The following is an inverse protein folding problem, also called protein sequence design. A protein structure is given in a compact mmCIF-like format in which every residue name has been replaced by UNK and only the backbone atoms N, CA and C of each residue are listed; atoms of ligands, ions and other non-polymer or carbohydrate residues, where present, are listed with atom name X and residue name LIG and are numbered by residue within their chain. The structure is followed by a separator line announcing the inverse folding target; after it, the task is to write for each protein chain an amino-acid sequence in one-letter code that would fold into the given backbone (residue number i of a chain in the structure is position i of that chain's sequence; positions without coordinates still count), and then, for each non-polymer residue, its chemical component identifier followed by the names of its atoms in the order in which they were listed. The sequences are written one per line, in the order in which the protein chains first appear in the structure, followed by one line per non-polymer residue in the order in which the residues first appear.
data_IF_340016876203
#
_entry.id   IF_340016876203
#
_cell.length_a   1.000
_cell.length_b   1.000
_cell.length_c   1.000
_cell.angle_alpha   90.00
_cell.angle_beta   90.00
_cell.angle_gamma   90.00
#
_symmetry.space_group_name_H-M   'P 1'
#
loop_
_entity.id
_entity.type
_entity.pdbx_description
1 polymer ?
#
# COMPACT_ATOMS: atom_id res chain seq x y z
N UNK A 1 0.92 10.65 7.66
CA UNK A 1 1.66 9.38 8.06
C UNK A 1 0.74 9.43 8.61
N UNK A 2 1.05 7.45 7.73
CA UNK A 2 -0.11 6.36 8.66
C UNK A 2 0.86 5.28 8.81
N UNK A 3 1.30 4.55 9.82
CA UNK A 3 1.89 3.59 10.52
C UNK A 3 0.88 2.40 10.69
N UNK A 4 0.00 2.25 10.80
CA UNK A 4 -1.45 1.37 11.13
C UNK A 4 -1.21 0.54 12.35
N UNK A 5 -0.28 1.35 13.31
CA UNK A 5 -0.31 1.05 14.76
C UNK A 5 -1.57 0.88 15.32
N UNK A 6 -2.33 1.31 15.50
CA UNK A 6 -4.14 1.70 16.17
C UNK A 6 -5.31 1.83 14.99
N UNK A 7 -5.29 1.85 13.77
CA UNK A 7 -6.26 2.12 12.40
C UNK A 7 -5.28 2.07 11.31
N UNK A 8 -6.56 2.23 10.09
CA UNK A 8 -6.01 2.48 8.90
C UNK A 8 -5.60 4.31 8.61
N UNK A 9 -5.43 5.13 9.73
CA UNK A 9 -5.47 6.31 9.47
C UNK A 9 -6.22 7.14 8.85
N UNK A 10 -7.70 7.01 8.46
CA UNK A 10 -8.59 7.37 7.65
C UNK A 10 -8.56 6.97 6.09
N UNK A 11 -7.39 5.68 5.36
CA UNK A 11 -7.29 5.35 4.60
C UNK A 11 -8.59 4.40 4.46
N UNK A 12 -9.02 4.05 2.92
CA UNK A 12 -10.17 3.88 3.16
C UNK A 12 -9.90 2.53 1.65
N UNK A 13 -10.63 1.36 1.98
CA UNK A 13 -10.93 0.14 1.24
C UNK A 13 -11.75 0.86 0.56
N UNK A 14 -11.97 -0.09 -1.00
CA UNK A 14 -12.42 0.43 -1.75
C UNK A 14 -13.49 -0.92 -1.91
N UNK A 15 -14.96 -0.24 -1.45
CA UNK A 15 -16.03 -1.71 -1.72
C UNK A 15 -16.51 -2.60 -3.13
N UNK A 16 -15.79 -2.32 -4.18
CA UNK A 16 -15.84 -2.93 -5.44
C UNK A 16 -14.59 -3.31 -5.84
N UNK A 17 -13.73 -4.16 -5.13
CA UNK A 17 -12.77 -4.76 -5.34
C UNK A 17 -13.18 -6.46 -4.76
N UNK A 18 -12.62 -7.32 -5.36
CA UNK A 18 -12.39 -8.81 -5.22
C UNK A 18 -12.25 -9.10 -4.04
N UNK A 19 -11.11 -8.12 -2.78
CA UNK A 19 -11.35 -8.71 -1.26
C UNK A 19 -9.78 -7.49 -0.65
N UNK A 20 -10.22 -7.79 0.11
CA UNK A 20 -9.65 -6.04 1.12
C UNK A 20 -8.17 -6.24 1.55
N UNK A 21 -7.75 -5.37 1.94
CA UNK A 21 -5.93 -5.25 2.41
C UNK A 21 -5.82 -5.65 4.01
N UNK A 22 -5.81 -6.40 4.39
CA UNK A 22 -5.81 -6.73 6.12
C UNK A 22 -4.74 -6.13 6.61
N UNK A 23 -5.20 -5.40 8.08
CA UNK A 23 -4.46 -5.09 9.19
C UNK A 23 -3.94 -6.14 9.52
N UNK A 24 -2.63 -6.25 10.40
CA UNK A 24 -1.85 -7.51 11.03
C UNK A 24 -0.69 -6.93 11.96
N UNK A 25 -1.13 -8.11 13.32
CA UNK A 25 0.10 -7.80 14.12
C UNK A 25 1.33 -8.53 13.34
N UNK A 26 2.50 -8.50 13.48
CA UNK A 26 3.63 -8.90 12.98
C UNK A 26 3.90 -10.20 13.77
N UNK A 27 3.22 -10.65 14.79
CA UNK A 27 3.31 -11.86 15.77
C UNK A 27 2.82 -12.90 15.60
N UNK A 28 1.67 -13.13 14.39
CA UNK A 28 0.54 -13.76 13.77
C UNK A 28 1.47 -14.30 12.81
N UNK A 29 2.98 -14.31 12.11
CA UNK A 29 3.75 -14.80 11.22
C UNK A 29 4.29 -16.17 11.35
N UNK A 30 3.78 -17.29 12.37
CA UNK A 30 4.13 -18.61 12.43
C UNK A 30 3.57 -19.30 11.21
N UNK A 31 2.81 -18.79 10.47
CA UNK A 31 2.40 -20.06 9.56
C UNK A 31 2.46 -19.09 7.90
N UNK A 32 3.69 -18.15 7.17
CA UNK A 32 3.52 -17.44 5.97
C UNK A 32 4.97 -17.23 5.70
N UNK A 33 5.06 -16.73 4.48
CA UNK A 33 6.35 -16.07 3.80
C UNK A 33 6.44 -14.54 4.01
N UNK A 34 4.64 -13.47 4.59
CA UNK A 34 5.18 -12.15 5.26
C UNK A 34 6.51 -11.97 5.84
N UNK A 35 6.60 -10.37 6.05
CA UNK A 35 7.87 -9.97 6.93
C UNK A 35 7.54 -10.71 8.64
N UNK A 36 9.05 -10.66 9.00
CA UNK A 36 8.79 -11.81 10.50
C UNK A 36 8.64 -10.76 11.36
N UNK A 37 9.01 -9.06 11.00
CA UNK A 37 8.88 -8.23 11.83
C UNK A 37 8.07 -6.91 11.68
N UNK A 38 7.32 -6.00 12.06
CA UNK A 38 7.14 -4.85 11.05
C UNK A 38 8.19 -4.08 10.58
N UNK A 39 8.05 -2.89 9.96
CA UNK A 39 9.14 -2.08 9.35
C UNK A 39 8.95 -1.17 10.93
N UNK A 40 8.28 -0.59 11.02
CA UNK A 40 8.06 0.74 12.12
C UNK A 40 9.12 0.65 13.19
N UNK A 41 8.57 -0.31 14.15
CA UNK A 41 9.10 -1.02 14.79
C UNK A 41 10.41 -2.05 14.96
N UNK A 42 10.41 -2.59 14.32
CA UNK A 42 11.43 -3.79 14.06
C UNK A 42 11.04 -4.91 14.93
N UNK A 43 9.77 -4.82 15.74
CA UNK A 43 9.48 -5.88 16.64
C UNK A 43 8.17 -6.55 16.16
N UNK A 44 7.96 -7.87 16.89
CA UNK A 44 7.03 -8.68 16.27
C UNK A 44 5.50 -7.95 16.72
N UNK A 45 5.21 -7.09 17.26
CA UNK A 45 3.90 -6.52 17.60
C UNK A 45 3.59 -5.03 16.96
N UNK A 46 4.39 -4.41 15.63
CA UNK A 46 3.71 -3.27 15.02
C UNK A 46 3.07 -4.27 14.11
N UNK A 47 2.44 -2.86 13.26
CA UNK A 47 1.22 -3.01 12.87
C UNK A 47 1.44 -2.61 11.04
N UNK A 48 1.37 -3.46 10.44
CA UNK A 48 1.06 -3.26 8.98
C UNK A 48 0.02 -3.84 7.94
N UNK A 49 -0.43 -3.36 6.74
CA UNK A 49 -1.49 -4.13 6.11
C UNK A 49 -0.57 -4.64 5.32
N UNK A 50 -1.55 -6.12 4.44
CA UNK A 50 -0.99 -6.89 3.67
C UNK A 50 -2.12 -7.75 3.12
N UNK A 51 -1.62 -7.84 2.01
CA UNK A 51 -2.73 -8.87 1.32
C UNK A 51 -1.87 -10.77 1.39
N UNK A 52 -2.44 -11.46 1.56
CA UNK A 52 -2.33 -12.90 1.29
C UNK A 52 -2.84 -13.65 0.67
N UNK A 53 -2.04 -14.15 -0.59
CA UNK A 53 -2.72 -14.93 -1.20
C UNK A 53 -2.78 -16.47 -0.64
N UNK A 54 -4.02 -16.77 -0.24
CA UNK A 54 -4.69 -17.81 -0.07
C UNK A 54 -5.40 -18.87 -1.05
N UNK A 55 -5.63 -19.86 -0.46
CA UNK A 55 -6.53 -21.05 -1.07
C UNK A 55 -7.57 -20.35 -1.61
N UNK A 56 -8.62 -19.27 -0.98
CA UNK A 56 -9.55 -18.58 -0.99
C UNK A 56 -9.53 -17.75 -2.20
N UNK A 57 -8.19 -16.73 -2.18
CA UNK A 57 -8.19 -15.87 -3.58
C UNK A 57 -7.40 -16.43 -4.40
N UNK A 58 -8.31 -16.26 -5.56
CA UNK A 58 -7.62 -16.94 -7.03
C UNK A 58 -6.89 -15.59 -7.54
N UNK A 59 -5.60 -16.25 -8.49
CA UNK A 59 -4.81 -15.41 -8.80
C UNK A 59 -4.91 -14.22 -9.41
N UNK A 60 -4.65 -13.04 -9.56
CA UNK A 60 -5.45 -11.72 -10.56
C UNK A 60 -6.40 -10.76 -9.84
N UNK A 61 -6.70 -11.73 -8.44
CA UNK A 61 -7.53 -10.88 -7.74
C UNK A 61 -7.35 -9.41 -7.13
N UNK A 62 -7.98 -8.52 -6.83
CA UNK A 62 -7.29 -7.25 -6.56
C UNK A 62 -7.89 -6.73 -5.24
N UNK A 63 -7.05 -6.16 -4.43
CA UNK A 63 -7.42 -5.47 -3.00
C UNK A 63 -6.89 -4.03 -3.51
N UNK A 64 -7.67 -3.01 -3.03
CA UNK A 64 -7.65 -1.53 -3.43
C UNK A 64 -7.63 -0.72 -1.73
N UNK A 65 -6.74 0.09 -1.39
CA UNK A 65 -6.98 0.76 -0.59
C UNK A 65 -6.79 2.41 -1.17
N UNK A 66 -7.86 3.69 -0.46
CA UNK A 66 -6.71 4.95 -1.14
C UNK A 66 -7.31 5.88 -0.06
N UNK A 67 -6.00 6.64 0.15
CA UNK A 67 -5.71 8.15 0.84
C UNK A 67 -7.04 8.52 1.31
N UNK A 68 -7.07 9.67 1.78
CA UNK A 68 -8.62 10.38 2.32
C UNK A 68 -7.99 11.28 1.04
N UNK A 69 -8.53 12.21 0.59
CA UNK A 69 -8.87 13.25 -0.84
C UNK A 69 -7.52 14.42 -0.21
N UNK A 70 -6.95 14.61 -0.90
CA UNK A 70 -5.51 15.47 -0.93
C UNK A 70 -6.12 16.41 -1.87
N UNK A 71 -6.13 17.51 -1.21
CA UNK A 71 -6.62 19.16 -1.54
C UNK A 71 -4.89 19.64 -2.18
N UNK A 72 -4.89 19.86 -3.29
CA UNK A 72 -3.79 21.21 -4.03
C UNK A 72 -4.03 22.58 -3.27
N UNK A 73 -5.33 22.85 -3.46
CA UNK A 73 -6.28 24.29 -3.33
C UNK A 73 -6.21 24.75 -1.73
N UNK A 74 -5.59 23.73 -0.78
CA UNK A 74 -6.01 24.14 0.72
C UNK A 74 -4.29 24.72 1.21
N UNK A 75 -4.42 26.00 1.33
CA UNK A 75 -2.84 26.36 1.99
C UNK A 75 -2.51 25.88 2.95
N UNK A 76 -3.16 25.17 4.16
CA UNK A 76 -2.67 25.07 5.25
C UNK A 76 -2.46 22.88 5.04
N UNK A 77 -2.73 22.30 3.66
CA UNK A 77 -2.93 21.42 3.98
C UNK A 77 -1.87 20.79 2.72
N UNK A 78 -1.00 21.84 1.83
CA UNK A 78 -0.66 21.49 0.53
C UNK A 78 0.52 20.46 0.46
N UNK A 79 -0.31 19.25 -0.29
CA UNK A 79 0.71 17.89 -0.37
C UNK A 79 1.64 18.38 -1.46
N UNK A 80 2.58 18.37 -1.66
CA UNK A 80 3.65 19.65 -2.93
C UNK A 80 4.37 18.45 -3.34
N UNK A 81 5.03 17.06 -2.33
CA UNK A 81 6.21 16.76 -3.34
C UNK A 81 6.37 15.22 -4.09
N UNK A 82 5.47 14.46 -2.88
CA UNK A 82 5.41 13.01 -2.90
C UNK A 82 5.12 12.09 -2.06
N UNK A 83 4.74 10.73 -1.88
CA UNK A 83 4.43 10.06 -1.12
C UNK A 83 5.50 8.92 -1.42
N UNK A 84 5.95 8.24 0.26
CA UNK A 84 7.05 7.71 0.75
C UNK A 84 6.34 6.88 1.46
N UNK A 85 6.78 5.47 1.66
CA UNK A 85 6.56 4.17 1.73
C UNK A 85 7.29 3.13 1.40
N UNK A 86 7.07 2.24 2.77
CA UNK A 86 7.70 0.65 2.45
C UNK A 86 6.62 -0.94 2.11
N UNK A 87 7.60 -0.89 1.68
CA UNK A 87 6.37 -2.49 1.03
C UNK A 87 7.74 -3.64 1.34
N UNK A 88 7.11 -5.22 1.21
CA UNK A 88 7.80 -6.07 0.69
C UNK A 88 7.25 -6.98 0.16
N UNK A 89 7.54 -7.77 -0.46
CA UNK A 89 7.52 -8.38 -1.60
C UNK A 89 8.42 -9.97 -1.65
N UNK A 90 8.07 -10.92 -1.41
CA UNK A 90 9.05 -12.24 -1.02
C UNK A 90 8.08 -13.32 -1.22
N UNK A 91 8.62 -13.93 -1.90
CA UNK A 91 7.78 -15.22 -2.87
C UNK A 91 8.39 -15.85 -3.83
N UNK A 92 8.28 -17.30 -4.36
CA UNK A 92 8.43 -17.60 -5.92
C UNK A 92 6.69 -17.05 -7.08
N UNK A 93 5.96 -16.80 -6.10
CA UNK A 93 4.58 -16.49 -7.11
C UNK A 93 3.84 -15.46 -6.84
N UNK A 94 4.63 -13.96 -6.45
CA UNK A 94 4.27 -12.99 -5.49
C UNK A 94 3.29 -12.39 -6.65
N UNK A 95 2.21 -11.91 -6.66
CA UNK A 95 1.70 -11.09 -7.26
C UNK A 95 2.13 -9.51 -7.55
N UNK A 96 1.74 -8.45 -7.81
CA UNK A 96 1.99 -7.28 -8.08
C UNK A 96 1.42 -6.25 -7.19
N UNK A 97 2.05 -4.95 -7.17
CA UNK A 97 2.17 -4.16 -6.35
C UNK A 97 1.50 -2.75 -7.03
N UNK A 98 0.91 -2.16 -7.78
CA UNK A 98 0.53 -1.19 -8.39
C UNK A 98 -0.08 0.46 -7.71
N UNK A 99 1.05 1.26 -7.42
CA UNK A 99 0.62 2.61 -6.83
C UNK A 99 -0.18 3.72 -8.02
N UNK A 100 -1.45 4.19 -7.92
CA UNK A 100 -1.85 5.37 -8.60
C UNK A 100 -2.22 6.77 -8.60
N UNK A 101 -2.18 7.75 -8.59
CA UNK A 101 -2.56 8.65 -8.45
C UNK A 101 -4.23 8.91 -9.12
N UNK A 102 -5.08 8.98 -8.37
CA UNK A 102 -6.45 9.54 -8.75
C UNK A 102 -7.41 10.92 -8.88
N UNK A 103 -7.59 10.98 -9.53
CA UNK A 103 -8.39 12.06 -9.35
C UNK A 103 -9.85 11.61 -9.16
N UNK A 104 -10.11 13.14 -8.73
CA UNK A 104 -11.86 12.98 -8.27
C UNK A 104 -12.52 12.70 -9.19
N UNK A 105 -12.32 13.22 -10.40
CA UNK A 105 -13.04 12.56 -12.00
C UNK A 105 -12.96 10.64 -12.27
N UNK A 106 -12.41 10.68 -11.24
CA UNK A 106 -11.93 8.86 -11.26
C UNK A 106 -10.70 8.36 -12.29
N UNK A 107 -10.05 9.60 -12.91
CA UNK A 107 -8.86 8.86 -13.73
C UNK A 107 -7.75 8.60 -13.02
N UNK A 108 -6.99 7.73 -13.47
CA UNK A 108 -5.98 6.76 -12.91
C UNK A 108 -4.58 6.47 -13.66
N UNK A 109 -3.67 7.38 -12.94
CA UNK A 109 -1.91 7.59 -13.32
C UNK A 109 -1.45 6.52 -12.64
N UNK A 110 -0.77 5.39 -13.44
CA UNK A 110 0.39 4.64 -12.67
C UNK A 110 1.43 5.47 -12.78
N UNK A 111 2.19 5.24 -11.22
CA UNK A 111 2.80 6.30 -10.40
C UNK A 111 4.15 4.74 -10.37
N UNK A 112 3.79 3.34 -10.15
CA UNK A 112 4.18 2.94 -9.60
C UNK A 112 3.98 1.04 -10.14
N UNK A 113 4.51 0.76 -10.78
CA UNK A 113 4.00 -1.19 -11.13
C UNK A 113 5.71 -2.27 -10.50
N UNK A 114 4.92 -2.61 -9.53
CA UNK A 114 6.29 -3.85 -9.03
C UNK A 114 5.49 -5.38 -9.01
N UNK A 115 6.07 -6.13 -9.88
CA UNK A 115 5.66 -7.17 -10.04
C UNK A 115 6.80 -8.31 -9.58
N UNK A 116 6.30 -9.36 -9.40
CA UNK A 116 7.01 -10.88 -8.46
C UNK A 116 7.93 -9.97 -7.10
N UNK A 117 9.01 -11.15 -6.98
CA UNK A 117 9.96 -11.19 -5.97
C UNK A 117 11.00 -9.62 -5.76
N UNK A 118 10.87 -8.87 -5.07
CA UNK A 118 11.50 -7.75 -4.84
C UNK A 118 12.70 -8.22 -3.56
N UNK A 119 12.83 -8.87 -3.26
CA UNK A 119 13.67 -9.48 -1.94
C UNK A 119 13.19 -10.11 -0.77
N UNK A 120 13.82 -9.89 0.32
CA UNK A 120 12.83 -10.62 1.47
C UNK A 120 13.71 -9.56 2.65
N UNK A 121 13.46 -8.31 2.35
CA UNK A 121 13.24 -7.18 3.15
C UNK A 121 12.66 -6.00 2.98
N UNK A 122 12.51 -5.00 3.69
CA UNK A 122 11.06 -3.77 3.81
C UNK A 122 12.32 -3.18 2.55
N UNK A 123 11.43 -2.43 1.64
CA UNK A 123 12.60 -1.48 0.99
C UNK A 123 11.47 -0.69 0.86
N UNK A 124 12.17 1.06 0.82
CA UNK A 124 11.39 2.11 0.58
C UNK A 124 11.42 2.56 -0.67
N UNK A 125 10.11 3.35 -1.13
CA UNK A 125 10.09 3.67 -2.37
C UNK A 125 9.17 5.45 -2.06
N UNK A 126 10.01 6.29 -3.13
CA UNK A 126 9.19 7.67 -3.36
C UNK A 126 8.97 7.99 -4.30
N UNK A 127 7.61 7.81 -4.44
CA UNK A 127 6.84 8.49 -5.52
C UNK A 127 6.13 10.08 -5.67
N UNK A 128 6.94 10.41 -6.64
CA UNK A 128 6.75 12.36 -7.15
C UNK A 128 4.98 12.30 -7.58
N UNK A 129 4.52 12.94 -6.84
CA UNK A 129 2.61 13.43 -7.34
C UNK A 129 2.39 14.60 -8.78
N UNK A 130 2.25 13.69 -9.54
CA UNK A 130 2.08 14.50 -10.83
C UNK A 130 0.90 15.80 -10.64
N UNK A 131 1.59 16.79 -10.49
CA UNK A 131 0.70 18.00 -10.58
C UNK A 131 0.08 18.84 -12.18
N UNK A 132 -0.55 17.76 -12.61
CA UNK A 132 -1.49 17.61 -14.08
C UNK A 132 -2.84 18.81 -13.69
N UNK A 133 -2.90 19.69 -12.62
CA UNK A 133 -3.73 21.23 -12.46
C UNK A 133 -4.05 21.27 -11.07
N UNK A 134 -4.84 22.14 -10.54
CA UNK A 134 -5.51 22.26 -9.04
C UNK A 134 -6.77 21.73 -8.60
N UNK A 135 -6.53 19.97 -9.04
CA UNK A 135 -7.39 19.13 -9.22
C UNK A 135 -7.05 18.36 -7.50
N UNK A 136 -8.14 17.92 -6.82
CA UNK A 136 -8.28 17.57 -6.01
C UNK A 136 -7.69 15.69 -6.14
N UNK A 137 -6.79 14.99 -5.64
CA UNK A 137 -6.63 13.80 -5.62
C UNK A 137 -6.61 12.58 -4.59
N UNK A 138 -6.58 11.30 -4.94
CA UNK A 138 -6.02 10.04 -3.85
C UNK A 138 -4.95 9.31 -4.31
N UNK A 139 -4.33 9.29 -3.53
CA UNK A 139 -3.08 7.64 -4.00
C UNK A 139 -3.50 6.19 -3.88
N UNK A 140 -3.78 5.85 -4.67
CA UNK A 140 -4.35 4.19 -4.64
C UNK A 140 -3.34 3.27 -4.43
N UNK A 141 -3.03 2.52 -3.48
CA UNK A 141 -2.29 1.45 -3.36
C UNK A 141 -3.25 -0.04 -4.34
N UNK A 142 -3.23 -0.73 -5.06
CA UNK A 142 -3.77 -1.82 -5.65
C UNK A 142 -3.09 -3.59 -5.24
N UNK A 143 -3.32 -3.99 -4.84
CA UNK A 143 -2.57 -4.86 -4.37
C UNK A 143 -3.11 -6.88 -5.25
N UNK A 144 -2.34 -7.11 -6.06
CA UNK A 144 -2.69 -8.05 -7.05
C UNK A 144 -2.37 -9.34 -6.41
N UNK A 145 -3.16 -10.09 -6.06
CA UNK A 145 -2.98 -11.89 -5.61
C UNK A 145 -2.08 -12.76 -6.64
N UNK A 146 -0.76 -13.12 -5.97
CA UNK A 146 -0.01 -13.91 -6.88
C UNK A 146 -0.50 -15.41 -6.76
N UNK A 147 0.32 -16.24 -7.71
CA UNK A 147 -0.33 -17.82 -7.56
C UNK A 147 0.17 -18.42 -6.46
N UNK A 148 1.20 -18.03 -5.36
CA UNK A 148 1.66 -18.56 -4.51
C UNK A 148 1.15 -18.85 -3.10
N UNK A 149 0.57 -19.92 -2.84
CA UNK A 149 -0.06 -19.64 -1.21
C UNK A 149 1.38 -19.35 -0.12
N UNK A 150 0.45 -18.72 0.96
CA UNK A 150 1.56 -17.57 1.38
C UNK A 150 1.95 -16.79 1.21
N UNK A 151 2.39 -16.53 -0.61
CA UNK A 151 2.60 -15.44 -0.59
C UNK A 151 2.14 -13.90 -0.65
N UNK A 152 2.97 -12.66 -0.06
CA UNK A 152 2.25 -11.45 0.28
C UNK A 152 2.80 -10.44 0.13
N UNK A 153 2.53 -9.02 0.11
CA UNK A 153 2.98 -7.88 -0.68
C UNK A 153 2.34 -7.17 1.10
N UNK A 154 2.89 -6.88 1.77
CA UNK A 154 3.24 -5.92 3.03
C UNK A 154 3.13 -4.21 2.68
N UNK A 155 2.38 -3.67 3.13
CA UNK A 155 2.90 -2.00 3.38
C UNK A 155 3.49 -1.41 4.51
N UNK A 156 4.06 -0.33 5.13
CA UNK A 156 3.92 0.21 6.26
C UNK A 156 4.14 1.66 5.63
N UNK A 157 4.08 2.54 6.96
CA UNK A 157 4.81 3.92 7.16
C UNK A 157 4.23 4.71 5.74
N UNK A 158 3.29 5.09 5.52
CA UNK A 158 2.88 5.60 4.35
C UNK A 158 2.65 7.09 4.89
N UNK A 159 3.90 8.03 4.18
CA UNK A 159 3.70 9.18 4.40
C UNK A 159 3.78 10.39 3.37
N UNK A 160 2.98 11.42 3.85
CA UNK A 160 2.95 12.64 2.13
C UNK A 160 3.95 13.28 3.04
N UNK A 161 4.70 13.92 1.25
CA UNK A 161 5.47 14.90 2.19
C UNK A 161 4.83 16.78 1.81
N UNK A 162 5.00 17.27 2.96
CA UNK A 162 4.40 18.42 3.66
C UNK A 162 5.06 19.55 2.87
N UNK A 163 5.89 19.64 2.43
CA UNK A 163 7.20 20.25 1.64
C UNK A 163 6.69 20.53 0.19
N UNK A 164 6.40 21.71 -0.17
CA UNK A 164 6.86 22.25 -1.16
C UNK A 164 7.71 23.35 -0.65
#
# INVERSE_FOLDING_TARGET
HCNFEFDLCGWKQDENDDFDWNLRTSSTTKMGTGPATDHTLQEPTGHYIFIKSSFLQLPGQKARISSPVLSRRNKDCKVCGGIFFYYHMYGAHIGSLIVYQRTMAKHEKILLNLTGNQGNFWQHKALILAGDGDEDFQVVFEGIAGKGPKDGIALDDLTFSREC
#
